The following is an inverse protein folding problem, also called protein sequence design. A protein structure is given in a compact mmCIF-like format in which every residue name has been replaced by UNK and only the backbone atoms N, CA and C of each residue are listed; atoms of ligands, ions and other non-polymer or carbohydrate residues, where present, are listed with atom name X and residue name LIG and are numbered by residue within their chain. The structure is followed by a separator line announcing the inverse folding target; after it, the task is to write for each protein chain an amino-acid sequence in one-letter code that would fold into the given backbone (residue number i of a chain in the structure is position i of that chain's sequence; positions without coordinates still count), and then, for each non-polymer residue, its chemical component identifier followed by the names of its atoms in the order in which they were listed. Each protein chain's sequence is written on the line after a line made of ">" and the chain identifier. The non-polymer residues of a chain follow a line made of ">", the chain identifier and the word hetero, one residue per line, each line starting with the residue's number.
data_IF_009187185644
#
_entry.id   IF_009187185644
#
_cell.length_a   1.000
_cell.length_b   1.000
_cell.length_c   1.000
_cell.angle_alpha   90.00
_cell.angle_beta   90.00
_cell.angle_gamma   90.00
#
_symmetry.space_group_name_H-M   'P 1'
#
loop_
_entity.id
_entity.type
_entity.pdbx_description
1 polymer ?
#
# COMPACT_ATOMS: atom_id res chain seq x y z
N UNK A 1 -47.26 0.90 11.04
CA UNK A 1 -46.24 2.81 11.26
C UNK A 1 -45.30 3.12 11.95
N UNK A 2 -45.22 1.96 13.16
CA UNK A 2 -43.80 2.34 14.11
C UNK A 2 -42.63 1.69 13.73
N UNK A 3 -43.08 0.23 12.43
CA UNK A 3 -41.29 -0.41 12.13
C UNK A 3 -40.76 0.80 10.91
N UNK A 4 -41.62 1.41 10.40
CA UNK A 4 -41.46 2.76 9.46
C UNK A 4 -40.51 3.67 9.98
N UNK A 5 -40.65 4.15 11.10
CA UNK A 5 -39.93 5.13 11.98
C UNK A 5 -38.61 4.81 12.28
N UNK A 6 -38.62 3.35 12.89
CA UNK A 6 -37.19 2.72 13.43
C UNK A 6 -36.44 2.87 12.01
N UNK A 7 -36.49 2.46 11.05
CA UNK A 7 -35.66 2.04 9.34
C UNK A 7 -35.40 3.23 9.19
N UNK A 8 -35.99 4.69 9.46
CA UNK A 8 -35.71 6.14 9.11
C UNK A 8 -34.91 6.69 9.42
N UNK A 9 -34.93 6.22 10.99
CA UNK A 9 -33.94 6.59 12.45
C UNK A 9 -32.59 5.77 11.76
N UNK A 10 -32.58 4.54 11.94
CA UNK A 10 -31.56 3.77 11.74
C UNK A 10 -30.39 4.41 10.07
N UNK A 11 -31.31 4.78 8.94
CA UNK A 11 -30.81 5.46 7.86
C UNK A 11 -29.95 6.68 8.79
N UNK A 12 -30.37 7.60 9.21
CA UNK A 12 -29.98 8.84 9.77
C UNK A 12 -28.42 8.57 10.21
N UNK A 13 -28.90 7.72 11.09
CA UNK A 13 -27.15 7.19 11.42
C UNK A 13 -26.43 6.82 11.02
N UNK A 14 -26.74 5.89 10.06
CA UNK A 14 -25.59 5.23 8.62
C UNK A 14 -25.24 6.86 8.13
N UNK A 15 -26.14 7.55 7.84
CA UNK A 15 -25.15 8.84 7.04
C UNK A 15 -24.42 9.70 8.07
N UNK A 16 -24.01 9.69 9.04
CA UNK A 16 -23.33 10.44 9.77
C UNK A 16 -22.30 9.61 10.30
N UNK A 17 -22.17 8.46 9.71
CA UNK A 17 -20.69 7.99 9.63
C UNK A 17 -19.73 8.89 9.16
N UNK A 18 -18.96 9.11 9.61
CA UNK A 18 -17.29 9.80 8.86
C UNK A 18 -16.95 8.64 7.62
N UNK A 19 -16.94 9.25 6.86
CA UNK A 19 -16.05 8.35 5.48
C UNK A 19 -14.80 8.45 5.68
N UNK A 20 -14.33 7.65 6.23
CA UNK A 20 -12.73 7.67 6.62
C UNK A 20 -12.24 7.33 5.04
N UNK A 21 -12.50 7.91 4.39
CA UNK A 21 -11.59 8.24 2.76
C UNK A 21 -10.50 9.06 3.40
N UNK A 22 -9.64 8.31 3.83
CA UNK A 22 -8.39 8.84 4.26
C UNK A 22 -7.63 9.39 2.68
N UNK A 23 -7.76 10.39 2.55
CA UNK A 23 -6.81 10.99 1.02
C UNK A 23 -5.24 10.31 1.16
N UNK A 24 -5.12 9.21 0.15
CA UNK A 24 -3.90 8.59 0.46
C UNK A 24 -2.97 9.50 -0.69
N UNK A 25 -1.86 9.93 0.72
CA UNK A 25 -1.03 10.83 0.71
C UNK A 25 0.11 10.12 -0.25
N UNK A 26 0.57 10.51 -1.68
CA UNK A 26 1.17 9.77 -2.17
C UNK A 26 2.93 10.90 -2.29
N UNK A 27 3.81 9.82 -1.82
CA UNK A 27 5.25 10.62 -1.45
C UNK A 27 6.02 10.67 -2.62
N UNK A 28 7.24 10.88 -2.73
CA UNK A 28 8.27 11.15 -4.18
C UNK A 28 8.29 9.11 -4.66
N UNK A 29 9.00 9.30 -5.59
CA UNK A 29 9.44 8.02 -6.18
C UNK A 29 10.80 7.83 -5.39
N UNK A 30 11.02 7.08 -3.88
CA UNK A 30 12.72 6.60 -3.62
C UNK A 30 12.40 4.96 -3.73
N UNK A 31 13.28 4.61 -5.25
CA UNK A 31 13.00 2.92 -5.15
C UNK A 31 14.25 2.46 -4.17
N UNK A 32 15.26 3.20 -3.70
CA UNK A 32 16.37 1.94 -2.97
C UNK A 32 15.41 2.07 -1.60
N UNK A 33 14.24 2.68 -0.67
CA UNK A 33 13.51 3.07 0.31
C UNK A 33 12.68 1.93 -0.03
N UNK A 34 12.00 1.73 -1.21
CA UNK A 34 10.33 1.35 -1.30
C UNK A 34 11.47 -0.27 -1.13
N UNK A 35 12.49 -0.31 -2.36
CA UNK A 35 13.06 -2.13 -2.37
C UNK A 35 13.26 -2.15 -0.97
N UNK A 36 13.82 -1.84 -0.18
CA UNK A 36 14.31 -2.42 1.55
C UNK A 36 12.96 -2.04 2.12
N UNK A 37 11.78 -1.85 1.84
CA UNK A 37 10.49 -2.06 2.83
C UNK A 37 9.90 -3.15 1.94
N UNK A 38 9.93 -3.62 0.70
CA UNK A 38 9.67 -4.43 0.67
C UNK A 38 9.96 -5.67 0.94
N UNK A 39 11.74 -5.57 0.79
CA UNK A 39 12.40 -6.94 1.46
C UNK A 39 12.19 -6.78 3.20
N UNK A 40 11.95 -6.02 4.09
CA UNK A 40 11.95 -6.25 5.07
C UNK A 40 10.59 -6.81 5.70
N UNK A 41 9.35 -6.16 4.52
CA UNK A 41 7.94 -6.80 4.90
C UNK A 41 7.83 -8.05 4.30
N UNK A 42 8.63 -8.58 3.49
CA UNK A 42 8.37 -10.06 3.06
C UNK A 42 9.47 -10.93 3.96
N UNK A 43 10.35 -10.07 4.42
CA UNK A 43 11.00 -10.74 5.60
C UNK A 43 10.10 -11.28 7.40
N UNK A 44 9.15 -10.11 6.73
CA UNK A 44 8.31 -10.21 8.37
C UNK A 44 6.99 -11.56 7.96
N UNK A 45 6.73 -12.13 6.50
CA UNK A 45 6.21 -13.23 6.81
C UNK A 45 4.85 -12.41 5.81
N UNK A 46 5.14 -11.13 5.59
CA UNK A 46 3.65 -10.08 4.93
C UNK A 46 4.11 -10.64 3.19
N UNK A 47 2.71 -10.60 2.62
CA UNK A 47 2.88 -10.46 1.35
C UNK A 47 3.19 -9.12 0.68
N UNK A 48 3.19 -9.58 -0.88
CA UNK A 48 3.50 -8.42 -1.36
C UNK A 48 2.48 -7.12 -1.82
N UNK A 49 1.27 -7.39 -1.16
CA UNK A 49 0.19 -6.44 -1.76
C UNK A 49 0.51 -5.40 -0.23
N UNK A 50 0.76 -6.52 0.67
CA UNK A 50 0.97 -5.93 2.32
C UNK A 50 2.34 -4.64 2.42
N UNK A 51 3.43 -5.26 1.56
CA UNK A 51 4.48 -4.37 1.40
C UNK A 51 4.10 -3.54 0.44
N UNK A 52 3.34 -3.32 -0.48
CA UNK A 52 2.99 -2.28 -1.75
C UNK A 52 2.24 -0.92 -0.22
N UNK A 53 1.55 -1.78 0.33
CA UNK A 53 0.56 -0.45 1.42
C UNK A 53 1.87 -0.03 2.10
N UNK A 54 2.47 -0.45 2.66
CA UNK A 54 3.28 -0.13 3.74
C UNK A 54 4.75 0.81 3.02
N UNK A 55 5.08 0.75 1.66
CA UNK A 55 5.40 1.72 0.78
C UNK A 55 4.38 3.05 0.30
N UNK A 56 3.23 2.97 0.55
CA UNK A 56 2.38 4.05 0.19
C UNK A 56 2.41 4.69 1.32
N UNK A 57 2.44 4.41 3.03
CA UNK A 57 2.06 4.59 4.05
C UNK A 57 3.38 4.88 4.45
N UNK A 58 4.46 4.82 4.05
CA UNK A 58 5.76 5.23 4.51
C UNK A 58 6.11 6.74 3.09
N UNK A 59 5.50 6.96 2.48
CA UNK A 59 5.74 8.05 1.56
C UNK A 59 6.73 8.23 0.35
N UNK A 60 7.12 6.70 0.05
CA UNK A 60 8.29 6.59 -1.03
C UNK A 60 7.73 6.01 -2.51
N UNK A 61 6.58 5.91 -2.75
CA UNK A 61 5.61 5.28 -4.04
C UNK A 61 4.85 7.50 -4.15
N UNK A 62 4.69 7.07 -5.47
CA UNK A 62 4.41 8.41 -6.34
C UNK A 62 2.96 7.89 -7.08
N UNK A 63 2.41 6.77 -7.05
CA UNK A 63 1.36 6.24 -8.03
C UNK A 63 1.98 6.35 -9.18
N UNK A 64 2.71 6.10 -9.70
CA UNK A 64 3.13 6.32 -10.86
C UNK A 64 3.86 4.87 -11.54
N UNK A 65 3.34 4.35 -12.72
CA UNK A 65 3.74 3.17 -13.61
C UNK A 65 5.35 3.53 -13.91
N UNK A 66 5.90 4.48 -13.80
CA UNK A 66 7.50 4.33 -13.66
C UNK A 66 7.99 4.50 -12.69
N UNK A 67 7.56 5.00 -11.31
CA UNK A 67 8.09 4.62 -10.20
C UNK A 67 8.29 3.40 -9.70
N UNK A 68 7.02 2.38 -10.38
CA UNK A 68 7.09 0.66 -10.18
C UNK A 68 8.44 0.17 -10.89
N UNK A 69 8.65 0.54 -12.18
CA UNK A 69 9.96 0.49 -12.91
C UNK A 69 10.95 0.53 -12.44
N UNK A 70 11.28 1.51 -11.61
CA UNK A 70 12.33 1.48 -11.03
C UNK A 70 12.41 1.03 -9.99
N UNK A 71 11.41 0.42 -9.35
CA UNK A 71 11.66 0.38 -7.84
C UNK A 71 11.76 -1.26 -8.42
N UNK A 72 10.99 -1.38 -9.70
CA UNK A 72 11.63 -2.79 -10.07
C UNK A 72 13.18 -3.12 -10.89
N UNK A 73 13.64 -2.00 -11.06
CA UNK A 73 15.03 -2.12 -11.99
C UNK A 73 16.44 -1.96 -10.59
N UNK A 74 15.96 -0.92 -9.56
CA UNK A 74 16.85 -0.96 -8.04
C UNK A 74 16.40 -2.40 -7.52
N UNK A 75 15.81 -2.90 -7.68
CA UNK A 75 15.62 -4.41 -7.24
C UNK A 75 16.62 -5.24 -7.34
N UNK A 76 16.88 -5.08 -9.09
CA UNK A 76 18.15 -5.77 -9.34
C UNK A 76 19.60 -5.38 -9.24
N UNK A 77 20.03 -4.16 -8.86
CA UNK A 77 20.79 -3.75 -8.39
C UNK A 77 21.07 -3.88 -6.83
N UNK A 78 20.18 -4.63 -6.20
CA UNK A 78 20.08 -4.29 -4.35
C UNK A 78 19.75 -5.68 -4.97
N UNK A 79 19.84 -6.66 -5.42
CA UNK A 79 19.76 -8.10 -5.35
C UNK A 79 20.01 -9.07 -4.14
N UNK A 80 21.39 -8.51 -4.33
CA UNK A 80 22.21 -9.54 -2.66
C UNK A 80 21.68 -8.37 -1.86
N UNK A 81 21.77 -7.56 -1.71
CA UNK A 81 21.49 -6.91 -0.07
C UNK A 81 20.01 -6.57 -0.05
N UNK A 82 19.10 -6.64 -0.88
CA UNK A 82 17.56 -7.01 -0.80
C UNK A 82 16.96 -8.37 -1.69
N UNK A 83 17.34 -9.59 -1.03
CA UNK A 83 16.92 -11.05 -2.07
C UNK A 83 15.48 -11.48 -2.19
N UNK A 84 14.74 -11.01 -0.55
CA UNK A 84 13.21 -11.06 -0.88
C UNK A 84 12.57 -10.14 -2.01
N UNK A 85 13.07 -9.19 -1.75
CA UNK A 85 12.46 -7.78 -2.72
C UNK A 85 12.72 -8.31 -4.14
N UNK A 86 13.97 -8.62 -4.45
CA UNK A 86 14.35 -9.03 -5.84
C UNK A 86 13.61 -9.98 -6.40
N UNK A 87 13.59 -11.40 -5.65
CA UNK A 87 12.80 -12.98 -5.90
C UNK A 87 11.15 -12.36 -6.04
N UNK A 88 10.69 -11.55 -5.46
CA UNK A 88 9.34 -11.28 -5.43
C UNK A 88 8.41 -10.51 -6.51
N UNK A 89 9.58 -9.62 -7.10
CA UNK A 89 9.44 -8.70 -8.30
C UNK A 89 9.88 -9.08 -9.80
N UNK A 90 11.00 -9.90 -9.49
CA UNK A 90 11.24 -10.80 -11.05
C UNK A 90 11.20 -12.26 -11.14
N UNK A 91 11.25 -12.94 -10.14
CA UNK A 91 11.24 -14.36 -10.04
C UNK A 91 10.18 -15.05 -9.43
N UNK A 92 9.23 -14.28 -9.35
CA UNK A 92 7.68 -14.81 -8.80
C UNK A 92 6.87 -14.74 -10.08
#
# INVERSE_FOLDING_TARGET
>A
MRALNRLLLLAIALSMLPSAASTLELGPCEPAKAVKIIDTSLGKGNTLQQAMQMMIQANVFDGSKACITFIRETSMTLRDSYPRAFKSLWLN
#
